data_IF_149400899330
#
_entry.id   IF_149400899330
#
_cell.length_a   1.000
_cell.length_b   1.000
_cell.length_c   1.000
_cell.angle_alpha   90.00
_cell.angle_beta   90.00
_cell.angle_gamma   90.00
#
_symmetry.space_group_name_H-M   'P 1'
#
loop_
_entity.id
_entity.type
_entity.pdbx_description
1 polymer ?
#
# COMPACT_ATOMS: atom_id res chain seq x y z
N UNK A 1 65.46 -15.82 -38.33
CA UNK A 1 64.03 -16.15 -37.94
C UNK A 1 63.77 -16.74 -36.34
N UNK A 2 63.21 -15.83 -35.24
CA UNK A 2 63.52 -15.87 -33.77
C UNK A 2 62.00 -15.17 -33.72
N UNK A 3 61.10 -16.33 -32.85
CA UNK A 3 60.35 -15.47 -31.92
C UNK A 3 58.96 -14.77 -32.33
N UNK A 4 57.78 -15.88 -32.78
CA UNK A 4 56.26 -15.54 -33.06
C UNK A 4 56.00 -16.60 -32.17
N UNK A 5 56.71 -16.99 -31.49
CA UNK A 5 55.91 -17.80 -30.67
C UNK A 5 55.74 -17.68 -28.94
N UNK A 6 55.56 -16.72 -28.89
CA UNK A 6 55.15 -16.13 -27.09
C UNK A 6 54.18 -15.63 -26.91
N UNK A 7 53.02 -15.04 -28.27
CA UNK A 7 52.16 -14.15 -27.73
C UNK A 7 50.86 -14.60 -27.67
N UNK A 8 50.40 -16.01 -27.75
CA UNK A 8 49.22 -16.23 -27.83
C UNK A 8 48.61 -16.97 -26.69
N UNK A 9 49.39 -16.70 -25.37
CA UNK A 9 49.34 -17.81 -24.31
C UNK A 9 48.25 -16.71 -23.30
N UNK A 10 47.95 -15.46 -23.35
CA UNK A 10 47.78 -14.54 -22.25
C UNK A 10 46.25 -14.51 -22.62
N UNK A 11 45.56 -14.96 -23.38
CA UNK A 11 43.86 -14.78 -23.64
C UNK A 11 43.22 -15.52 -22.68
N UNK A 12 43.50 -16.38 -21.99
CA UNK A 12 42.53 -17.68 -21.32
C UNK A 12 42.78 -17.07 -19.56
N UNK A 13 42.68 -16.03 -19.49
CA UNK A 13 42.45 -15.29 -18.00
C UNK A 13 40.71 -14.78 -18.67
N UNK A 14 39.77 -15.72 -18.48
CA UNK A 14 38.72 -15.95 -18.19
C UNK A 14 38.13 -15.47 -17.46
N UNK A 15 37.23 -13.97 -17.15
CA UNK A 15 36.66 -13.65 -15.82
C UNK A 15 35.92 -14.44 -15.24
N UNK A 16 36.20 -15.60 -14.09
CA UNK A 16 35.04 -15.57 -13.42
C UNK A 16 34.47 -14.53 -12.69
N UNK A 17 33.36 -13.64 -13.25
CA UNK A 17 32.49 -13.09 -12.99
C UNK A 17 31.86 -14.62 -12.23
N UNK A 18 31.98 -14.70 -10.52
CA UNK A 18 30.92 -14.93 -9.98
C UNK A 18 29.61 -14.35 -10.01
N UNK A 19 29.05 -15.25 -10.76
CA UNK A 19 27.49 -14.93 -11.76
C UNK A 19 27.15 -15.34 -9.96
N UNK A 20 26.55 -14.72 -8.96
CA UNK A 20 25.46 -14.53 -7.46
C UNK A 20 24.75 -14.94 -8.60
N UNK A 21 24.23 -16.19 -8.62
CA UNK A 21 22.94 -16.49 -8.72
C UNK A 21 22.01 -15.85 -7.70
N UNK A 22 21.47 -14.76 -8.31
CA UNK A 22 20.46 -14.21 -8.14
C UNK A 22 19.70 -14.81 -6.91
N UNK A 23 19.56 -15.26 -6.30
CA UNK A 23 18.53 -16.22 -5.40
C UNK A 23 16.99 -14.87 -5.97
N UNK A 24 15.85 -15.99 -6.92
CA UNK A 24 14.79 -15.50 -7.44
C UNK A 24 13.80 -15.78 -5.81
N UNK A 25 14.48 -14.34 -5.01
CA UNK A 25 13.34 -14.30 -3.92
C UNK A 25 11.96 -13.40 -4.81
N UNK A 26 11.16 -14.73 -4.22
CA UNK A 26 9.75 -14.38 -4.57
C UNK A 26 9.25 -12.65 -4.43
N UNK A 27 8.52 -12.28 -5.02
CA UNK A 27 8.00 -10.98 -4.74
C UNK A 27 7.43 -10.66 -3.48
N UNK A 28 6.70 -11.44 -3.02
CA UNK A 28 6.51 -11.44 -1.78
C UNK A 28 7.67 -11.89 -0.28
N UNK A 29 8.68 -11.93 -1.13
CA UNK A 29 9.56 -12.38 0.41
C UNK A 29 10.13 -11.14 1.06
N UNK A 30 10.10 -10.04 -0.29
CA UNK A 30 10.73 -8.43 -0.32
C UNK A 30 10.04 -8.11 0.75
N UNK A 31 8.97 -8.25 0.24
CA UNK A 31 7.95 -7.21 1.54
C UNK A 31 7.52 -8.03 2.97
N UNK A 32 7.54 -9.18 3.18
CA UNK A 32 7.57 -9.63 4.61
C UNK A 32 8.44 -9.47 4.92
N UNK A 33 10.04 -9.34 4.37
CA UNK A 33 11.33 -8.68 5.40
C UNK A 33 10.58 -7.59 5.40
N UNK A 34 10.02 -7.02 4.66
CA UNK A 34 9.81 -4.75 4.93
C UNK A 34 9.07 -5.02 5.81
N UNK A 35 7.87 -5.75 6.34
CA UNK A 35 6.99 -5.60 7.12
C UNK A 35 7.47 -6.51 8.29
N UNK A 36 8.81 -7.32 8.94
CA UNK A 36 9.63 -7.75 10.03
C UNK A 36 10.46 -6.60 10.34
N UNK A 37 10.44 -5.89 9.58
CA UNK A 37 11.67 -4.52 10.03
C UNK A 37 11.04 -3.35 10.72
N UNK A 38 10.82 -3.44 11.76
CA UNK A 38 10.05 -2.65 12.48
C UNK A 38 10.27 -1.24 12.48
N UNK A 39 12.03 -1.12 12.67
CA UNK A 39 12.73 0.49 12.24
C UNK A 39 12.19 1.16 11.41
N UNK A 40 12.10 0.28 10.53
CA UNK A 40 11.93 0.77 8.86
C UNK A 40 10.28 1.40 9.07
N UNK A 41 9.33 0.77 9.13
CA UNK A 41 8.17 1.17 9.87
C UNK A 41 7.54 2.14 10.49
N UNK A 42 8.60 1.92 11.40
CA UNK A 42 8.43 3.32 12.76
C UNK A 42 8.62 4.78 11.65
N UNK A 43 10.09 4.31 10.53
CA UNK A 43 10.70 5.67 10.15
C UNK A 43 9.60 6.15 9.10
N UNK A 44 9.10 5.27 8.39
CA UNK A 44 8.02 5.50 7.44
C UNK A 44 6.49 6.73 7.99
N UNK A 45 6.45 5.75 9.07
CA UNK A 45 5.15 6.01 9.88
C UNK A 45 5.25 7.48 10.19
N UNK A 46 6.53 7.40 10.52
CA UNK A 46 6.63 9.00 11.74
C UNK A 46 6.67 10.05 10.03
N UNK A 47 7.33 9.83 9.39
CA UNK A 47 7.17 10.88 8.40
C UNK A 47 5.15 11.02 8.00
N UNK A 48 5.10 9.62 7.56
CA UNK A 48 3.11 9.71 7.34
C UNK A 48 2.37 10.45 7.50
N UNK A 49 2.73 10.03 8.93
CA UNK A 49 2.37 10.87 10.39
C UNK A 49 2.17 12.29 10.83
N UNK A 50 3.24 12.77 10.72
CA UNK A 50 3.74 13.95 10.87
C UNK A 50 3.37 15.00 9.61
N UNK A 51 4.00 14.94 8.86
CA UNK A 51 4.16 15.53 7.69
C UNK A 51 2.88 15.15 6.46
N UNK A 52 2.31 14.22 6.92
CA UNK A 52 1.03 13.72 5.32
C UNK A 52 2.05 13.82 4.14
N UNK A 53 3.11 12.83 4.15
CA UNK A 53 4.06 12.28 3.52
C UNK A 53 3.49 10.85 2.54
N UNK A 54 2.97 11.10 1.56
CA UNK A 54 2.57 10.16 0.86
C UNK A 54 3.22 8.95 0.08
N UNK A 55 4.43 9.66 -0.06
CA UNK A 55 4.96 8.60 -0.63
C UNK A 55 5.24 7.59 0.71
N UNK A 56 5.67 7.94 1.64
CA UNK A 56 6.21 6.82 2.47
C UNK A 56 4.45 6.03 3.39
N UNK A 57 3.87 6.69 3.07
CA UNK A 57 2.58 5.97 3.34
C UNK A 57 2.22 4.88 2.31
N UNK A 58 2.46 5.44 1.09
CA UNK A 58 2.13 4.43 -0.40
C UNK A 58 3.36 3.01 0.13
N UNK A 59 4.50 3.21 0.23
CA UNK A 59 5.12 2.61 0.66
C UNK A 59 4.80 1.51 2.01
N UNK A 60 4.60 1.90 3.04
CA UNK A 60 4.17 1.25 3.94
C UNK A 60 2.67 0.23 3.51
N UNK A 61 1.90 0.91 2.59
CA UNK A 61 0.77 0.66 1.95
C UNK A 61 0.99 -0.87 1.35
N UNK A 62 1.69 -1.04 0.08
CA UNK A 62 2.40 -1.51 -0.76
C UNK A 62 3.18 -2.92 -0.02
N UNK A 63 4.04 -2.82 1.45
CA UNK A 63 4.55 -3.47 2.54
C UNK A 63 3.42 -4.42 3.48
N UNK A 64 2.49 -3.88 3.78
CA UNK A 64 1.56 -4.57 3.81
C UNK A 64 0.53 -5.59 3.45
N UNK A 65 -0.21 -4.71 2.27
CA UNK A 65 -0.37 -5.40 1.25
C UNK A 65 0.08 -6.54 0.51
N UNK A 66 1.21 -6.73 0.44
CA UNK A 66 2.00 -7.55 -0.23
C UNK A 66 2.75 -8.67 0.27
N UNK A 67 2.72 -8.66 1.70
CA UNK A 67 3.20 -9.21 2.83
C UNK A 67 2.09 -10.33 3.18
N UNK A 68 0.66 -9.70 3.06
CA UNK A 68 -0.92 -10.49 2.97
C UNK A 68 -1.04 -10.31 4.55
N UNK A 69 -0.49 -8.95 4.94
CA UNK A 69 -1.11 -7.92 6.30
C UNK A 69 -1.65 -7.08 6.20
N UNK A 70 -2.42 -7.04 5.02
CA UNK A 70 -3.81 -5.46 4.64
C UNK A 70 -4.43 -5.50 5.66
N UNK A 71 -5.23 -5.85 6.52
CA UNK A 71 -6.12 -5.82 7.96
C UNK A 71 -5.00 -5.23 8.57
N UNK A 72 -4.08 -5.30 8.89
CA UNK A 72 -3.40 -4.38 10.07
C UNK A 72 -2.77 -3.49 9.60
N UNK A 73 -2.91 -2.74 8.03
CA UNK A 73 -2.84 -1.55 7.73
C UNK A 73 -4.11 -0.33 7.83
N UNK A 74 -5.14 -0.96 8.28
CA UNK A 74 -6.22 -0.31 8.62
C UNK A 74 -6.36 0.80 9.33
N UNK A 75 -5.74 0.68 10.64
CA UNK A 75 -5.08 2.13 11.41
C UNK A 75 -4.52 3.36 10.83
N UNK A 76 -3.29 2.80 10.25
CA UNK A 76 -2.72 3.93 9.41
C UNK A 76 -3.36 4.05 8.41
N UNK A 77 -4.51 4.19 7.75
CA UNK A 77 -4.75 4.43 6.90
C UNK A 77 -6.16 5.68 7.11
N UNK A 78 -6.71 4.53 8.67
CA UNK A 78 -8.09 5.83 9.50
C UNK A 78 -6.97 7.01 9.74
N UNK A 79 -5.72 7.17 10.09
CA UNK A 79 -5.25 7.87 10.37
C UNK A 79 -4.67 9.36 9.43
N UNK A 80 -4.67 8.90 8.34
CA UNK A 80 -3.79 9.31 6.98
C UNK A 80 -5.30 10.03 6.60
N UNK A 81 -6.35 9.77 6.22
CA UNK A 81 -7.73 9.68 5.82
C UNK A 81 -7.75 11.01 6.98
N UNK A 82 -8.08 10.84 8.34
CA UNK A 82 -8.88 11.61 9.18
C UNK A 82 -7.79 13.02 9.18
N UNK A 83 -6.61 12.91 9.84
CA UNK A 83 -4.90 13.90 9.68
C UNK A 83 -5.20 14.79 8.69
N UNK A 84 -4.66 14.14 7.19
CA UNK A 84 -4.29 14.89 6.51
C UNK A 84 -5.15 15.02 5.24
N UNK A 85 -6.59 14.48 5.13
CA UNK A 85 -7.83 14.12 4.35
C UNK A 85 -7.43 13.59 3.36
N UNK A 86 -6.45 12.89 3.06
CA UNK A 86 -5.47 11.98 1.89
C UNK A 86 -6.70 11.36 1.85
N UNK A 87 -7.01 11.67 -0.02
CA UNK A 87 -8.03 11.21 -0.52
C UNK A 87 -8.30 9.77 -0.85
N UNK A 88 -6.83 8.78 -1.41
CA UNK A 88 -6.53 7.65 -1.34
C UNK A 88 -6.81 7.13 -0.12
N UNK A 89 -6.51 7.33 1.42
CA UNK A 89 -6.63 6.71 2.26
C UNK A 89 -7.66 6.06 2.28
N UNK A 90 -9.43 7.23 2.32
CA UNK A 90 -10.38 7.23 2.18
C UNK A 90 -10.53 6.08 1.99
N UNK A 91 -10.17 5.48 -0.04
CA UNK A 91 -10.83 4.44 -0.21
C UNK A 91 -10.31 3.23 0.35
N UNK A 92 -8.93 3.42 0.76
CA UNK A 92 -8.23 2.42 1.10
C UNK A 92 -9.23 1.81 2.78
N UNK A 93 -9.47 2.98 3.67
CA UNK A 93 -10.20 2.25 4.76
C UNK A 93 -11.49 1.69 4.34
N UNK A 94 -12.28 2.13 3.18
CA UNK A 94 -13.40 1.60 2.66
C UNK A 94 -13.49 0.33 2.30
N UNK A 95 -12.06 -0.16 1.83
CA UNK A 95 -12.10 -1.39 0.73
C UNK A 95 -11.49 -2.44 2.15
N UNK A 96 -10.54 -2.09 2.91
CA UNK A 96 -10.21 -2.65 3.90
C UNK A 96 -11.42 -3.26 4.85
N UNK A 97 -12.53 -2.68 5.31
CA UNK A 97 -13.26 -2.45 6.41
C UNK A 97 -14.29 -3.65 5.56
N UNK A 98 -14.49 -3.35 4.39
CA UNK A 98 -15.52 -4.31 3.50
C UNK A 98 -15.37 -5.86 3.38
N UNK A 99 -13.45 -6.18 3.67
CA UNK A 99 -12.97 -7.70 3.43
C UNK A 99 -13.24 -7.90 4.88
N UNK A 100 -13.18 -7.76 5.70
CA UNK A 100 -13.02 -7.87 6.87
C UNK A 100 -14.05 -9.19 7.26
N UNK A 101 -13.22 -10.57 7.75
CA UNK A 101 -14.48 -11.36 8.10
C UNK A 101 -15.54 -11.36 8.82
N UNK A 102 -15.43 -10.33 9.82
CA UNK A 102 -15.98 -10.24 11.16
C UNK A 102 -17.19 -9.53 11.20
N UNK A 103 -17.24 -8.36 10.06
CA UNK A 103 -17.60 -7.06 10.19
C UNK A 103 -19.66 -7.30 10.28
N UNK A 104 -19.45 -5.90 11.05
CA UNK A 104 -20.79 -5.63 11.87
C UNK A 104 -21.11 -4.52 11.03
N UNK A 105 -22.62 -4.33 11.40
CA UNK A 105 -23.69 -3.27 11.19
C UNK A 105 -23.10 -1.80 11.15
N UNK A 106 -22.12 -1.48 12.68
CA UNK A 106 -21.31 -0.47 12.54
C UNK A 106 -19.83 -0.34 11.51
N UNK A 107 -19.80 -1.44 11.83
CA UNK A 107 -18.42 -1.23 10.33
C UNK A 107 -18.55 -1.31 9.25
N UNK A 108 -20.09 -1.62 8.78
CA UNK A 108 -20.12 -1.45 7.65
C UNK A 108 -20.48 -0.18 7.29
N UNK A 109 -21.22 0.48 8.45
CA UNK A 109 -21.89 1.94 8.54
C UNK A 109 -20.43 3.27 8.26
N UNK A 110 -19.12 2.63 9.04
CA UNK A 110 -18.02 3.30 8.93
C UNK A 110 -17.52 2.98 7.71
N UNK A 111 -17.25 1.94 6.94
CA UNK A 111 -17.02 1.73 5.37
C UNK A 111 -17.87 2.98 4.81
N UNK A 112 -19.18 2.80 4.74
CA UNK A 112 -19.80 4.04 3.75
C UNK A 112 -19.15 5.23 4.57
N UNK A 113 -19.24 5.73 5.15
CA UNK A 113 -18.96 6.87 5.62
C UNK A 113 -17.54 7.50 4.91
N UNK A 114 -16.51 6.17 5.27
CA UNK A 114 -14.99 6.23 4.11
C UNK A 114 -15.11 6.87 2.62
N UNK A 115 -16.04 5.96 2.37
CA UNK A 115 -16.66 5.51 0.67
C UNK A 115 -17.42 7.34 0.34
N UNK A 116 -17.98 8.06 1.11
CA UNK A 116 -18.94 9.08 1.31
C UNK A 116 -17.51 10.20 1.03
N UNK A 117 -16.77 10.17 1.88
CA UNK A 117 -15.84 11.02 1.96
C UNK A 117 -14.63 10.72 0.27
N UNK A 118 -14.36 9.43 -0.07
CA UNK A 118 -13.44 9.56 -1.34
C UNK A 118 -14.28 9.98 -2.63
N UNK A 119 -15.56 10.19 -2.25
CA UNK A 119 -16.59 10.67 -3.30
C UNK A 119 -16.27 12.27 -3.74
N UNK A 120 -16.79 12.44 -2.09
CA UNK A 120 -16.86 13.56 -1.97
C UNK A 120 -15.35 14.42 -2.47
N UNK A 121 -14.49 14.34 -2.07
CA UNK A 121 -12.82 14.59 -2.40
C UNK A 121 -12.67 14.07 -4.20
N UNK A 122 -13.54 13.67 -5.08
CA UNK A 122 -13.39 13.51 -6.10
C UNK A 122 -12.38 12.10 -6.63
N UNK A 123 -12.47 11.27 -5.73
CA UNK A 123 -12.39 9.84 -6.38
C UNK A 123 -12.65 9.41 -6.93
N UNK A 124 -12.70 9.32 -8.23
CA UNK A 124 -13.12 8.46 -9.71
C UNK A 124 -13.47 6.92 -9.63
N UNK A 125 -12.54 6.44 -8.56
CA UNK A 125 -13.04 4.85 -8.56
C UNK A 125 -14.15 4.42 -7.61
N UNK A 126 -14.58 5.69 -6.88
CA UNK A 126 -15.43 5.21 -5.78
C UNK A 126 -16.98 5.16 -6.25
N UNK A 127 -16.95 5.75 -7.13
CA UNK A 127 -18.42 5.97 -7.52
C UNK A 127 -19.03 5.05 -8.53
N UNK A 128 -18.15 4.13 -8.86
CA UNK A 128 -18.56 2.50 -9.06
C UNK A 128 -19.38 1.55 -7.88
N UNK A 129 -18.69 2.06 -6.90
CA UNK A 129 -19.01 1.33 -5.47
C UNK A 129 -20.46 2.09 -4.96
N UNK A 130 -20.10 3.60 -5.18
CA UNK A 130 -21.48 4.48 -4.85
C UNK A 130 -22.80 3.45 -5.50
N UNK A 131 -23.39 3.40 -6.32
CA UNK A 131 -24.10 2.85 -6.74
C UNK A 131 -24.81 1.33 -6.35
N UNK A 132 -23.87 0.32 -5.68
CA UNK A 132 -23.94 -0.78 -4.85
C UNK A 132 -24.12 -0.57 -3.76
N UNK A 133 -23.79 0.39 -3.07
CA UNK A 133 -23.95 0.40 -1.56
C UNK A 133 -25.05 1.15 -1.49
N UNK A 134 -25.14 2.28 -1.81
CA UNK A 134 -26.77 3.65 -1.77
C UNK A 134 -27.99 3.20 -2.70
N UNK A 135 -28.09 2.64 -4.09
CA UNK A 135 -28.75 2.30 -4.76
C UNK A 135 -28.63 3.81 -5.78
N UNK A 136 -28.21 4.90 -5.29
CA UNK A 136 -28.77 6.06 -6.24
C UNK A 136 -27.28 6.75 -6.26
N UNK A 137 -27.16 7.58 -7.38
CA UNK A 137 -26.24 8.33 -7.72
C UNK A 137 -26.12 9.85 -6.81
N UNK A 138 -26.75 10.25 -6.09
CA UNK A 138 -26.93 10.95 -4.88
C UNK A 138 -26.48 10.58 -3.97
N UNK A 139 -25.38 10.08 -3.23
CA UNK A 139 -25.40 10.11 -2.25
C UNK A 139 -25.16 10.75 -1.24
N UNK A 140 -26.07 11.14 0.26
CA UNK A 140 -25.71 11.84 1.55
C UNK A 140 -24.12 12.79 1.60
N UNK A 141 -24.12 13.47 2.02
CA UNK A 141 -23.07 14.04 2.38
C UNK A 141 -22.17 13.09 3.56
N UNK A 142 -21.05 12.83 3.67
CA UNK A 142 -20.37 11.92 4.38
C UNK A 142 -20.60 13.18 6.16
N UNK A 143 -20.09 14.18 6.41
CA UNK A 143 -20.87 14.56 7.60
C UNK A 143 -21.83 14.04 8.37
N UNK A 144 -23.44 14.31 7.30
CA UNK A 144 -24.79 14.47 7.53
C UNK A 144 -25.02 12.76 8.22
N UNK A 145 -23.97 12.03 7.21
CA UNK A 145 -24.08 10.12 7.22
C UNK A 145 -23.42 9.98 8.32
N UNK A 146 -22.39 10.57 8.87
CA UNK A 146 -21.71 10.06 10.10
C UNK A 146 -22.80 10.41 11.27
N UNK A 147 -23.46 11.43 11.33
CA UNK A 147 -24.64 11.41 12.50
C UNK A 147 -25.60 10.22 12.83
N UNK A 148 -25.66 9.48 11.32
CA UNK A 148 -26.43 8.26 11.99
C UNK A 148 -25.86 6.73 12.37
N UNK A 149 -24.46 6.95 12.57
CA UNK A 149 -23.33 5.97 13.05
C UNK A 149 -23.25 6.55 14.75
N UNK A 150 -23.26 7.33 15.30
CA UNK A 150 -23.09 7.97 16.73
C UNK A 150 -24.53 7.33 17.41
#
# INVERSE_FOLDING_TARGET
MKNYLLLLLLLVISCNEKVESKKNTAMGSAFYEGYRNEPKLEELWKSAYKKGDTISYLEMMDIFVLSGHENEFLYYAICMADKHNYRHANIEVYDILRKLPERNDRMNKIANYYLLRAIESGHKGAIRDLKERFGTDSPPKSEDYWKTIQ
#
